data_IF_628057604954
#
_entry.id   IF_628057604954
#
_cell.length_a   1.000
_cell.length_b   1.000
_cell.length_c   1.000
_cell.angle_alpha   90.00
_cell.angle_beta   90.00
_cell.angle_gamma   90.00
#
_symmetry.space_group_name_H-M   'P 1'
#
loop_
_entity.id
_entity.type
_entity.pdbx_description
1 polymer ?
#
# COMPACT_ATOMS: atom_id res chain seq x y z
N UNK A 1 -17.97 -13.78 -4.47
CA UNK A 1 -18.05 -14.06 -2.79
C UNK A 1 -17.76 -15.28 -2.28
N UNK A 2 -18.74 -16.29 -2.82
CA UNK A 2 -19.22 -17.31 -2.19
C UNK A 2 -17.82 -18.26 -2.61
N UNK A 3 -17.38 -17.77 -3.89
CA UNK A 3 -16.05 -18.85 -3.91
C UNK A 3 -15.07 -18.81 -3.07
N UNK A 4 -14.57 -17.25 -2.37
CA UNK A 4 -13.59 -17.05 -1.41
C UNK A 4 -13.66 -17.72 -0.75
N UNK A 5 -15.05 -16.89 0.17
CA UNK A 5 -15.61 -18.09 1.19
C UNK A 5 -15.29 -19.68 1.33
N UNK A 6 -15.59 -20.09 0.17
CA UNK A 6 -15.75 -21.61 0.35
C UNK A 6 -13.87 -22.32 0.20
N UNK A 7 -12.81 -21.37 -0.07
CA UNK A 7 -11.60 -21.40 -0.50
C UNK A 7 -11.01 -20.75 0.97
N UNK A 8 -11.33 -20.37 1.78
CA UNK A 8 -10.62 -19.63 2.92
C UNK A 8 -10.08 -20.97 3.85
N UNK A 9 -9.00 -20.74 4.43
CA UNK A 9 -7.96 -21.89 5.22
C UNK A 9 -8.07 -21.40 6.51
N UNK A 10 -8.16 -21.92 7.55
CA UNK A 10 -7.65 -21.43 8.88
C UNK A 10 -6.51 -20.49 9.21
N UNK A 11 -5.50 -21.27 8.53
CA UNK A 11 -3.98 -20.64 8.73
C UNK A 11 -3.20 -19.86 7.94
N UNK A 12 -2.28 -19.16 8.19
CA UNK A 12 -1.74 -18.57 6.49
C UNK A 12 -1.00 -19.07 5.89
N UNK A 13 -0.25 -20.45 6.92
CA UNK A 13 1.10 -21.09 5.83
C UNK A 13 -0.33 -22.27 4.96
N UNK A 14 -1.63 -22.48 5.20
CA UNK A 14 -1.82 -22.97 4.01
C UNK A 14 -3.25 -22.20 2.98
N UNK A 15 -2.46 -20.81 3.08
CA UNK A 15 -3.31 -19.94 2.18
C UNK A 15 -2.43 -19.63 0.56
N UNK A 16 -3.01 -19.79 -0.39
CA UNK A 16 -2.13 -19.32 -1.38
C UNK A 16 -2.12 -17.92 -1.72
N UNK A 17 -3.09 -17.65 -1.03
CA UNK A 17 -3.08 -16.01 -1.34
C UNK A 17 -3.71 -15.48 -0.01
N UNK A 18 -3.16 -14.25 0.51
CA UNK A 18 -3.62 -13.50 1.25
C UNK A 18 -4.36 -12.54 1.27
N UNK A 19 -5.32 -12.44 1.43
CA UNK A 19 -6.73 -10.83 1.36
C UNK A 19 -6.50 -9.96 2.85
N UNK A 20 -5.98 -9.25 2.63
CA UNK A 20 -6.17 -8.27 4.47
C UNK A 20 -5.92 -6.81 3.91
N UNK A 21 -6.62 -6.14 4.84
CA UNK A 21 -6.19 -4.30 5.20
C UNK A 21 -5.24 -4.05 5.07
N UNK A 22 -5.15 -3.00 4.72
CA UNK A 22 -3.67 -2.16 5.53
C UNK A 22 -3.50 -2.07 7.10
N UNK A 23 -4.61 -1.89 7.68
CA UNK A 23 -4.97 -1.51 8.73
C UNK A 23 -4.63 -2.92 9.74
N UNK A 24 -4.29 -4.15 9.75
CA UNK A 24 -4.26 -5.31 9.81
C UNK A 24 -3.12 -6.39 9.72
N UNK A 25 -1.78 -5.63 9.00
CA UNK A 25 -1.32 -5.81 8.34
C UNK A 25 0.19 -5.38 9.34
N UNK A 26 0.20 -4.58 10.50
CA UNK A 26 1.10 -4.20 11.19
C UNK A 26 1.84 -4.95 12.03
N UNK A 27 2.94 -5.52 11.59
CA UNK A 27 3.91 -6.57 12.37
C UNK A 27 3.68 -7.83 11.29
N UNK A 28 3.27 -7.90 10.47
CA UNK A 28 3.32 -9.21 9.67
C UNK A 28 4.14 -8.78 8.50
N UNK A 29 4.68 -9.78 7.49
CA UNK A 29 5.75 -9.82 6.83
C UNK A 29 5.93 -10.72 5.89
N UNK A 30 5.91 -10.38 4.31
CA UNK A 30 5.49 -11.32 3.18
C UNK A 30 6.63 -11.21 2.44
N UNK A 31 7.11 -12.21 1.41
CA UNK A 31 7.89 -12.72 0.48
C UNK A 31 7.54 -11.47 -0.54
N UNK A 32 6.13 -11.46 -1.31
CA UNK A 32 5.93 -11.05 -2.37
C UNK A 32 4.45 -9.76 -1.37
N UNK A 33 4.30 -8.47 -1.97
CA UNK A 33 3.14 -7.88 -1.23
C UNK A 33 2.69 -7.15 -2.53
N UNK A 34 1.21 -7.03 -3.20
CA UNK A 34 0.56 -6.25 -4.02
C UNK A 34 0.19 -5.40 -3.05
N UNK A 35 0.04 -3.87 -3.35
CA UNK A 35 -0.61 -2.98 -2.84
C UNK A 35 -1.93 -3.07 -3.75
N UNK A 36 -3.11 -2.86 -3.64
CA UNK A 36 -4.53 -2.56 -4.57
C UNK A 36 -4.47 -1.49 -4.92
N UNK A 37 -5.44 -1.03 -5.74
CA UNK A 37 -5.98 0.48 -5.74
C UNK A 37 -7.04 0.97 -5.32
N UNK A 38 -7.03 1.00 -3.98
CA UNK A 38 -8.37 0.83 -3.21
C UNK A 38 -7.99 2.08 -1.86
N UNK A 39 -5.98 2.27 -2.27
CA UNK A 39 -5.75 3.64 -1.17
C UNK A 39 -6.70 5.00 -1.70
N UNK A 40 -7.04 6.00 -0.68
CA UNK A 40 -7.51 7.20 -0.68
C UNK A 40 -6.33 8.29 -1.49
N UNK A 41 -6.96 8.71 -2.99
CA UNK A 41 -6.42 9.00 -3.77
C UNK A 41 -6.18 11.23 -3.07
N UNK A 42 -6.44 10.71 -1.73
CA UNK A 42 -6.82 12.31 -1.10
C UNK A 42 -5.15 12.97 -0.89
N UNK A 43 -4.36 11.98 -1.06
CA UNK A 43 -3.07 12.46 -0.69
C UNK A 43 -2.07 13.95 -1.43
N UNK A 44 -2.69 13.86 -2.53
CA UNK A 44 -2.71 14.74 -3.82
C UNK A 44 -3.26 15.94 -3.65
N UNK A 45 -4.17 15.89 -2.66
CA UNK A 45 -5.16 17.17 -2.29
C UNK A 45 -5.11 18.29 -1.56
N UNK A 46 -4.65 19.22 -1.86
CA UNK A 46 -4.08 20.44 -1.53
C UNK A 46 -5.14 21.13 -0.09
N UNK A 47 -5.87 20.38 -0.01
CA UNK A 47 -7.41 21.23 1.27
C UNK A 47 -7.11 19.47 2.36
N UNK A 48 -6.41 18.67 2.09
CA UNK A 48 -6.01 17.52 2.78
C UNK A 48 -5.32 18.11 4.51
N UNK A 49 -6.35 18.02 5.72
CA UNK A 49 -5.39 18.59 6.89
C UNK A 49 -4.26 17.69 7.08
N UNK A 50 -3.39 18.02 7.81
CA UNK A 50 -1.53 18.08 7.88
C UNK A 50 -2.11 16.23 9.00
N UNK A 51 -2.99 16.27 9.37
CA UNK A 51 -3.01 14.88 10.74
C UNK A 51 -3.47 13.78 9.70
N UNK A 52 -4.74 13.91 9.07
CA UNK A 52 -5.30 13.34 8.11
C UNK A 52 -4.29 12.75 6.62
N UNK A 53 -3.42 13.60 6.51
CA UNK A 53 -2.47 13.38 5.31
C UNK A 53 -1.53 12.45 5.89
N UNK A 54 -0.80 12.34 7.12
CA UNK A 54 0.26 11.73 7.78
C UNK A 54 -0.19 10.53 8.44
N UNK A 55 -1.90 10.33 8.68
CA UNK A 55 -2.45 8.84 8.96
C UNK A 55 -2.19 7.93 7.58
N UNK A 56 -2.53 8.55 6.39
CA UNK A 56 -2.48 8.02 5.19
C UNK A 56 -1.13 7.58 4.88
N UNK A 57 -0.61 8.34 4.89
CA UNK A 57 1.22 8.25 4.30
C UNK A 57 1.89 7.47 5.16
N UNK A 58 1.21 7.19 6.47
CA UNK A 58 1.71 5.90 7.54
C UNK A 58 1.29 4.84 7.23
N UNK A 59 -0.13 4.89 6.42
CA UNK A 59 -0.66 3.43 6.58
C UNK A 59 -0.03 3.07 5.31
N UNK A 60 -0.27 3.91 4.77
CA UNK A 60 0.76 3.26 2.81
C UNK A 60 2.07 2.88 3.01
N UNK A 61 3.07 3.65 4.03
CA UNK A 61 4.39 3.30 4.34
C UNK A 61 4.26 1.65 5.04
N UNK A 62 2.96 1.72 5.94
CA UNK A 62 3.37 0.46 6.38
C UNK A 62 2.94 -0.67 6.07
N UNK A 63 2.50 -0.24 4.79
CA UNK A 63 1.67 -1.32 3.82
C UNK A 63 2.56 -2.17 3.03
N UNK A 64 3.33 -1.05 2.65
CA UNK A 64 4.65 -1.30 1.50
C UNK A 64 5.88 -1.77 1.98
N UNK A 65 6.07 -1.69 3.30
CA UNK A 65 7.04 -2.07 4.40
C UNK A 65 7.08 -3.95 4.50
N UNK A 66 5.62 -3.97 4.32
CA UNK A 66 5.45 -5.69 4.39
C UNK A 66 5.79 -6.38 3.53
N UNK A 67 6.69 -6.10 2.25
CA UNK A 67 6.83 -6.46 1.75
C UNK A 67 8.51 -6.69 1.90
N UNK A 68 8.74 -8.20 1.72
CA UNK A 68 10.40 -8.99 1.85
C UNK A 68 11.31 -8.73 0.62
N UNK A 69 10.80 -8.99 -0.29
CA UNK A 69 11.65 -9.17 -1.50
C UNK A 69 11.21 -8.52 -2.55
N UNK A 70 9.80 -8.46 -2.75
CA UNK A 70 8.83 -8.09 -4.16
C UNK A 70 7.91 -7.23 -3.54
N UNK A 71 7.29 -6.29 -4.46
CA UNK A 71 7.16 -4.98 -3.96
C UNK A 71 6.18 -4.94 -5.24
N UNK A 72 4.70 -5.27 -5.79
CA UNK A 72 3.59 -4.82 -6.77
C UNK A 72 3.18 -3.41 -6.13
N UNK A 73 3.87 -2.33 -7.06
CA UNK A 73 2.84 -1.12 -6.45
C UNK A 73 1.71 -0.75 -7.00
N UNK A 74 0.65 -0.25 -6.73
CA UNK A 74 -0.69 0.89 -7.29
C UNK A 74 -0.45 1.65 -7.99
N UNK A 75 -0.96 2.54 -8.86
CA UNK A 75 -1.33 3.77 -9.36
C UNK A 75 -1.07 4.95 -8.46
N UNK A 76 -1.08 4.59 -7.41
CA UNK A 76 -1.26 5.97 -6.33
C UNK A 76 0.41 5.78 -6.21
N UNK A 77 1.41 5.19 -5.96
CA UNK A 77 2.54 4.58 -5.55
C UNK A 77 3.70 5.32 -6.75
N UNK A 78 2.65 4.31 -8.00
CA UNK A 78 3.56 5.36 -9.73
C UNK A 78 3.19 6.80 -9.14
N UNK A 79 2.37 7.20 -9.24
CA UNK A 79 2.28 8.62 -9.34
C UNK A 79 3.34 9.38 -8.18
N UNK A 80 3.40 8.84 -6.76
CA UNK A 80 3.92 9.51 -5.88
C UNK A 80 5.47 9.34 -6.44
N UNK A 81 5.86 8.49 -6.94
CA UNK A 81 7.64 8.17 -7.37
C UNK A 81 7.72 9.71 -8.28
N UNK A 82 6.55 9.64 -9.55
CA UNK A 82 6.92 10.37 -10.88
C UNK A 82 7.19 11.64 -9.91
N UNK A 83 6.15 12.04 -9.44
CA UNK A 83 6.53 13.78 -8.28
C UNK A 83 7.38 13.68 -8.04
N UNK A 84 8.30 12.93 -7.37
CA UNK A 84 9.79 13.19 -6.35
C UNK A 84 10.78 13.15 -7.30
N UNK A 85 10.44 12.32 -8.73
CA UNK A 85 11.66 12.33 -10.03
C UNK A 85 11.55 13.58 -10.46
N UNK A 86 10.10 14.56 -10.54
CA UNK A 86 9.74 15.50 -11.38
C UNK A 86 10.59 16.78 -10.10
N UNK A 87 10.24 16.70 -8.33
CA UNK A 87 11.21 17.60 -8.04
C UNK A 87 12.45 17.57 -7.79
N UNK A 88 12.84 16.42 -8.28
CA UNK A 88 14.63 16.40 -7.80
C UNK A 88 15.43 16.63 -8.72
N UNK A 89 14.89 17.32 -10.08
CA UNK A 89 14.93 17.60 -11.59
C UNK A 89 14.77 19.31 -10.97
N UNK A 90 13.63 19.95 -10.38
CA UNK A 90 13.78 21.30 -10.86
C UNK A 90 14.31 21.91 -9.41
N UNK A 91 14.92 21.09 -8.55
CA UNK A 91 16.30 21.43 -7.19
C UNK A 91 17.37 21.33 -8.15
N UNK A 92 17.75 20.94 -9.00
CA UNK A 92 19.04 20.70 -9.65
C UNK A 92 19.56 21.55 -10.92
N UNK A 93 18.47 23.03 -11.09
CA UNK A 93 18.31 24.11 -11.65
C UNK A 93 18.54 25.32 -10.91
#
# INVERSE_FOLDING_TARGET
MDVLRKRTVDTQEEASIIVTIAHRVKGLEWDIVEINNDFPNNLFDPSIDNANFRDEVNLLYVSVTRAKKTLIINKLLVNILAKVTENEKTSKV
#
